data_IF_912209825185
#
_entry.id   IF_912209825185
#
_cell.length_a   1.000
_cell.length_b   1.000
_cell.length_c   1.000
_cell.angle_alpha   90.00
_cell.angle_beta   90.00
_cell.angle_gamma   90.00
#
_symmetry.space_group_name_H-M   'P 1'
#
loop_
_entity.id
_entity.type
_entity.pdbx_description
1 polymer ?
#
# COMPACT_ATOMS: atom_id res chain seq x y z
N UNK A 1 -12.53 16.20 -4.02
CA UNK A 1 -11.96 16.22 -2.75
C UNK A 1 -11.08 14.90 -2.87
N UNK A 2 -9.23 14.36 -2.79
CA UNK A 2 -8.84 13.47 -2.81
C UNK A 2 -8.83 13.00 -1.12
N UNK A 3 -8.87 11.56 -1.11
CA UNK A 3 -9.09 10.94 -0.07
C UNK A 3 -7.72 10.32 0.54
N UNK A 4 -7.83 9.73 1.63
CA UNK A 4 -7.11 8.91 2.24
C UNK A 4 -7.80 7.20 1.47
N UNK A 5 -7.31 6.90 0.76
CA UNK A 5 -7.96 5.36 0.17
C UNK A 5 -7.63 4.42 1.10
N UNK A 6 -8.29 3.29 1.73
CA UNK A 6 -7.85 1.90 2.27
C UNK A 6 -8.58 1.01 1.53
N UNK A 7 -8.03 -0.32 1.23
CA UNK A 7 -8.07 -1.07 1.00
C UNK A 7 -7.91 -2.22 2.38
N UNK A 8 -9.58 -2.52 2.15
CA UNK A 8 -9.48 -3.44 3.65
C UNK A 8 -9.73 -5.16 2.54
N UNK A 9 -9.58 -6.07 3.56
CA UNK A 9 -10.13 -7.28 3.25
C UNK A 9 -10.22 -7.90 4.43
N UNK A 10 -10.57 -9.87 4.44
CA UNK A 10 -11.02 -9.99 5.27
C UNK A 10 -9.58 -11.30 6.24
N UNK A 11 -8.67 -10.30 5.81
CA UNK A 11 -6.84 -10.37 6.35
C UNK A 11 -6.83 -10.27 7.70
N UNK A 12 -5.81 -10.76 8.19
CA UNK A 12 -4.90 -10.53 9.31
C UNK A 12 -4.71 -9.06 9.14
N UNK A 13 -3.86 -8.42 7.56
CA UNK A 13 -3.49 -6.81 7.84
C UNK A 13 -4.60 -5.85 8.01
N UNK A 14 -5.98 -6.25 8.01
CA UNK A 14 -7.13 -5.26 7.47
C UNK A 14 -7.08 -4.05 9.30
N UNK A 15 -6.58 -4.60 10.11
CA UNK A 15 -6.44 -3.67 11.10
C UNK A 15 -5.40 -3.02 11.31
N UNK A 16 -4.23 -3.13 10.71
CA UNK A 16 -3.10 -2.69 10.70
C UNK A 16 -2.96 -1.69 9.73
N UNK A 17 -3.86 -1.92 8.46
CA UNK A 17 -4.53 -0.61 6.92
C UNK A 17 -5.57 0.30 7.67
N UNK A 18 -6.33 -0.63 8.29
CA UNK A 18 -7.15 0.80 9.06
C UNK A 18 -6.60 1.66 10.05
N UNK A 19 -5.38 1.27 10.60
CA UNK A 19 -4.98 2.18 11.94
C UNK A 19 -3.80 3.41 11.21
N UNK A 20 -2.97 2.51 10.54
CA UNK A 20 -2.47 3.68 9.54
C UNK A 20 -3.03 4.57 8.66
N UNK A 21 -4.45 3.94 7.92
CA UNK A 21 -5.26 4.84 7.40
C UNK A 21 -5.74 5.95 7.83
N UNK A 22 -6.16 5.68 9.04
CA UNK A 22 -6.89 6.81 10.18
C UNK A 22 -5.55 7.79 10.72
N UNK A 23 -4.21 7.28 10.34
CA UNK A 23 -3.32 8.24 10.84
C UNK A 23 -2.75 8.84 10.06
N UNK A 24 -2.83 8.40 8.92
CA UNK A 24 -2.75 9.22 7.45
C UNK A 24 -3.75 10.25 7.34
N UNK A 25 -4.42 10.05 7.61
CA UNK A 25 -6.02 10.95 7.06
C UNK A 25 -6.11 12.26 8.30
N UNK A 26 -5.23 12.24 9.62
CA UNK A 26 -5.44 13.15 10.32
C UNK A 26 -4.02 13.55 10.12
N UNK A 27 -2.72 13.08 9.47
CA UNK A 27 -1.84 13.55 9.50
C UNK A 27 -1.61 14.80 7.99
N UNK A 28 -2.63 14.08 7.13
CA UNK A 28 -2.77 14.79 5.89
C UNK A 28 -3.93 15.99 6.18
N UNK A 29 -5.05 15.68 6.92
CA UNK A 29 -5.88 16.59 6.76
C UNK A 29 -7.53 16.23 5.59
N UNK A 30 -7.04 15.07 5.36
CA UNK A 30 -7.77 14.55 4.45
C UNK A 30 -8.83 13.31 4.71
N UNK A 31 -10.00 13.07 3.91
CA UNK A 31 -11.34 12.57 4.62
C UNK A 31 -9.91 11.20 3.88
N UNK A 32 -11.01 10.38 5.19
CA UNK A 32 -10.90 9.02 4.82
C UNK A 32 -11.92 7.64 4.01
N UNK A 33 -11.75 7.15 3.15
CA UNK A 33 -12.61 5.79 2.37
C UNK A 33 -11.59 4.63 2.50
N UNK A 34 -12.61 3.81 3.43
CA UNK A 34 -12.50 2.26 2.86
C UNK A 34 -12.83 1.64 1.63
N UNK A 35 -12.26 0.74 1.03
CA UNK A 35 -12.64 0.46 -0.29
C UNK A 35 -12.15 -1.21 -0.02
N UNK A 36 -13.67 -2.04 -0.35
CA UNK A 36 -13.56 -3.44 -0.18
C UNK A 36 -13.93 -4.00 -1.36
N UNK A 37 -13.05 -4.63 -2.22
CA UNK A 37 -13.66 -4.86 -3.44
C UNK A 37 -13.59 -6.76 -4.02
N UNK A 38 -14.91 -7.03 -4.02
CA UNK A 38 -15.18 -8.19 -3.94
C UNK A 38 -14.66 -9.06 -5.46
N UNK A 39 -13.67 -9.75 -5.51
CA UNK A 39 -12.72 -10.49 -6.63
C UNK A 39 -13.89 -11.47 -7.49
N UNK A 40 -14.07 -11.05 -9.00
CA UNK A 40 -14.92 -11.89 -9.55
C UNK A 40 -14.88 -13.18 -9.61
N UNK A 41 -13.32 -13.64 -9.74
CA UNK A 41 -12.77 -14.97 -9.75
C UNK A 41 -12.94 -16.00 -8.62
N UNK A 42 -13.49 -15.36 -7.32
CA UNK A 42 -13.55 -16.13 -6.15
C UNK A 42 -15.19 -16.01 -5.99
N UNK A 43 -15.89 -14.69 -6.54
CA UNK A 43 -17.47 -14.64 -6.25
C UNK A 43 -18.02 -14.15 -7.48
N UNK A 44 -18.38 -14.97 -8.65
CA UNK A 44 -18.58 -15.00 -9.60
C UNK A 44 -20.12 -14.29 -9.84
N UNK A 45 -20.49 -13.52 -10.82
CA UNK A 45 -21.66 -12.58 -10.47
C UNK A 45 -22.43 -13.91 -11.29
N UNK A 46 -24.15 -13.74 -11.06
CA UNK A 46 -24.68 -14.52 -11.74
C UNK A 46 -24.88 -14.32 -13.31
N UNK A 47 -23.94 -15.52 -13.98
CA UNK A 47 -23.94 -15.63 -15.68
C UNK A 47 -25.46 -16.06 -16.05
N UNK A 48 -26.21 -14.92 -16.97
CA UNK A 48 -27.19 -15.33 -17.73
C UNK A 48 -27.18 -16.25 -18.26
N UNK A 49 -27.88 -17.52 -17.89
CA UNK A 49 -27.37 -18.69 -18.20
C UNK A 49 -28.78 -19.05 -19.29
N UNK A 50 -29.02 -17.65 -19.57
CA UNK A 50 -30.58 -18.15 -21.14
C UNK A 50 -30.48 -18.81 -21.64
N UNK A 51 -29.05 -19.38 -22.38
CA UNK A 51 -28.94 -20.03 -23.82
C UNK A 51 -28.29 -21.39 -24.01
N UNK A 52 -28.40 -22.23 -22.62
CA UNK A 52 -28.15 -23.63 -22.47
C UNK A 52 -28.79 -24.29 -22.49
N UNK A 53 -29.83 -24.97 -23.36
CA UNK A 53 -30.66 -25.97 -23.51
C UNK A 53 -30.04 -27.50 -23.36
N UNK A 54 -30.37 -28.50 -22.35
CA UNK A 54 -29.67 -29.44 -22.38
C UNK A 54 -30.18 -30.31 -21.35
N UNK A 55 -30.95 -31.80 -21.90
CA UNK A 55 -31.43 -33.07 -21.35
C UNK A 55 -31.33 -32.36 -19.45
N UNK A 56 -32.69 -32.61 -19.14
CA UNK A 56 -33.17 -32.61 -17.88
C UNK A 56 -32.68 -32.64 -16.32
N UNK A 57 -31.73 -33.77 -16.39
CA UNK A 57 -31.24 -34.00 -15.19
C UNK A 57 -29.85 -32.70 -15.11
N UNK A 58 -29.11 -32.28 -16.66
CA UNK A 58 -28.19 -31.47 -16.26
C UNK A 58 -28.84 -30.24 -16.09
N UNK A 59 -29.97 -29.67 -16.18
CA UNK A 59 -30.74 -28.53 -16.18
C UNK A 59 -30.52 -28.15 -14.70
N UNK A 60 -31.56 -29.06 -14.11
CA UNK A 60 -31.83 -29.17 -12.51
C UNK A 60 -30.38 -28.91 -11.39
N UNK A 61 -28.98 -29.58 -12.52
CA UNK A 61 -27.93 -28.93 -11.35
C UNK A 61 -27.61 -27.73 -11.43
N UNK A 62 -27.66 -27.12 -12.70
CA UNK A 62 -27.24 -26.13 -12.94
C UNK A 62 -28.29 -25.00 -12.37
N UNK A 63 -29.16 -24.84 -12.23
CA UNK A 63 -30.02 -24.49 -11.36
C UNK A 63 -29.56 -24.13 -9.76
N UNK A 64 -29.74 -25.55 -9.89
CA UNK A 64 -28.90 -25.65 -7.97
C UNK A 64 -27.61 -24.86 -7.92
N UNK A 65 -26.97 -25.17 -8.99
CA UNK A 65 -25.33 -24.59 -9.24
C UNK A 65 -25.78 -22.70 -8.86
N UNK A 66 -26.73 -22.51 -10.07
CA UNK A 66 -26.73 -21.01 -9.96
C UNK A 66 -27.39 -20.14 -8.66
N UNK A 67 -28.04 -20.87 -8.26
CA UNK A 67 -29.04 -20.64 -6.56
C UNK A 67 -28.03 -20.36 -5.69
N UNK A 68 -26.79 -21.58 -6.06
CA UNK A 68 -25.70 -21.80 -4.64
C UNK A 68 -24.58 -20.30 -4.90
N UNK A 69 -24.60 -19.79 -6.26
CA UNK A 69 -23.75 -18.94 -6.76
C UNK A 69 -23.94 -17.26 -6.31
N UNK A 70 -25.56 -17.46 -6.24
CA UNK A 70 -26.26 -16.45 -6.03
C UNK A 70 -26.48 -15.81 -4.31
N UNK A 71 -26.12 -16.79 -3.82
CA UNK A 71 -26.46 -16.98 -2.12
C UNK A 71 -24.82 -16.71 -1.78
N UNK A 72 -23.60 -17.59 -2.66
CA UNK A 72 -22.51 -17.37 -2.19
C UNK A 72 -22.13 -15.47 -2.53
N UNK A 73 -23.06 -15.23 -3.53
CA UNK A 73 -22.59 -13.64 -3.44
C UNK A 73 -23.34 -12.76 -2.63
N UNK A 74 -24.51 -13.33 -2.26
CA UNK A 74 -25.18 -12.41 -1.16
C UNK A 74 -24.63 -12.06 0.13
N UNK A 75 -24.05 -13.60 0.28
CA UNK A 75 -23.01 -13.16 1.55
C UNK A 75 -21.89 -12.52 1.80
N UNK A 76 -21.21 -12.65 0.51
CA UNK A 76 -20.11 -12.18 -0.24
C UNK A 76 -20.13 -10.92 0.03
N UNK A 77 -21.09 -10.12 -0.14
CA UNK A 77 -21.68 -8.69 -0.01
C UNK A 77 -21.63 -8.24 1.52
N UNK A 78 -22.64 -8.64 1.75
CA UNK A 78 -23.51 -9.25 3.47
C UNK A 78 -21.76 -9.11 4.35
N UNK A 79 -21.16 -9.67 4.46
CA UNK A 79 -19.39 -9.97 4.91
C UNK A 79 -18.94 -8.90 4.46
N UNK A 80 -18.55 -8.06 3.62
CA UNK A 80 -17.84 -7.10 2.70
C UNK A 80 -18.48 -5.86 3.21
N UNK A 81 -19.76 -5.38 3.60
CA UNK A 81 -20.26 -4.26 4.55
C UNK A 81 -19.98 -4.73 6.05
N UNK A 82 -20.25 -5.54 6.48
CA UNK A 82 -19.72 -5.88 7.89
C UNK A 82 -17.90 -4.97 7.94
N UNK A 83 -17.08 -5.94 7.26
CA UNK A 83 -15.94 -5.30 7.61
C UNK A 83 -15.43 -3.49 7.36
N UNK A 84 -16.23 -3.12 5.90
CA UNK A 84 -16.47 -1.80 6.54
C UNK A 84 -16.91 -0.74 7.36
N UNK A 85 -17.65 -1.60 7.72
CA UNK A 85 -18.77 -1.04 8.83
C UNK A 85 -17.94 -0.84 10.75
N UNK A 86 -16.94 -2.30 10.65
CA UNK A 86 -16.11 -2.68 11.28
C UNK A 86 -14.94 -1.70 11.33
N UNK A 87 -14.64 -1.30 10.13
CA UNK A 87 -13.55 -0.16 9.74
C UNK A 87 -13.74 1.22 9.76
N UNK A 88 -14.99 1.66 9.75
CA UNK A 88 -14.91 2.49 10.00
C UNK A 88 -15.46 3.15 11.67
N UNK A 89 -15.70 1.77 12.75
CA UNK A 89 -15.77 1.79 13.70
C UNK A 89 -14.71 2.23 14.34
N UNK A 90 -13.58 1.26 13.69
CA UNK A 90 -12.02 1.71 14.68
C UNK A 90 -11.63 3.13 13.85
N UNK A 91 -11.61 3.02 12.98
CA UNK A 91 -11.09 4.58 12.42
C UNK A 91 -11.82 5.72 13.60
N UNK A 92 -13.20 5.48 13.79
CA UNK A 92 -14.01 6.61 15.11
C UNK A 92 -13.32 6.60 16.20
N UNK A 93 -13.07 5.45 16.72
CA UNK A 93 -12.07 5.05 18.11
C UNK A 93 -10.96 5.58 17.99
N UNK A 94 -10.42 5.76 16.97
CA UNK A 94 -8.93 6.60 16.23
C UNK A 94 -9.13 8.18 15.84
N UNK A 95 -10.32 8.21 16.16
CA UNK A 95 -10.58 10.09 16.11
C UNK A 95 -10.68 10.39 14.42
N UNK A 96 -11.32 9.42 13.55
CA UNK A 96 -11.62 9.60 12.31
C UNK A 96 -12.76 9.38 12.22
N UNK A 97 -14.15 10.46 12.43
CA UNK A 97 -15.86 9.77 12.63
C UNK A 97 -15.75 10.16 11.10
N UNK A 98 -15.63 10.50 10.37
CA UNK A 98 -16.30 10.63 9.01
C UNK A 98 -15.93 9.94 7.70
N UNK A 99 -15.70 8.59 8.21
CA UNK A 99 -14.78 7.54 6.83
C UNK A 99 -15.80 7.07 5.89
N UNK A 100 -15.43 7.25 4.60
CA UNK A 100 -16.56 6.91 3.89
C UNK A 100 -16.31 5.45 3.88
N UNK A 101 -17.83 4.74 2.90
CA UNK A 101 -17.30 3.47 2.68
C UNK A 101 -17.78 3.29 1.31
N UNK A 102 -16.96 2.07 0.72
CA UNK A 102 -17.02 1.99 -0.89
C UNK A 102 -16.89 0.42 -0.83
N UNK A 103 -17.53 -0.40 -1.64
CA UNK A 103 -17.82 -1.63 -1.66
C UNK A 103 -17.80 -1.57 -3.38
N UNK A 104 -16.66 -2.45 -4.13
CA UNK A 104 -16.80 -2.87 -5.38
C UNK A 104 -17.15 -4.39 -5.93
N UNK A 105 -17.48 -4.48 -7.12
CA UNK A 105 -16.92 -5.65 -7.58
C UNK A 105 -15.96 -5.94 -8.62
N UNK A 106 -15.29 -6.80 -8.79
CA UNK A 106 -14.20 -7.12 -10.00
C UNK A 106 -12.74 -6.99 -9.72
N UNK A 107 -11.90 -6.46 -10.34
CA UNK A 107 -10.65 -6.69 -10.29
C UNK A 107 -10.31 -5.37 -9.29
N UNK A 108 -9.19 -5.45 -8.28
CA UNK A 108 -8.66 -4.75 -7.25
C UNK A 108 -8.09 -3.67 -7.77
N UNK A 109 -7.01 -3.85 -8.79
CA UNK A 109 -6.15 -2.66 -9.72
C UNK A 109 -6.63 -2.00 -10.75
N UNK A 110 -7.85 -2.70 -11.62
CA UNK A 110 -9.11 -1.93 -12.48
C UNK A 110 -9.81 -1.22 -11.37
N UNK A 111 -10.85 -1.63 -10.37
CA UNK A 111 -11.21 -0.37 -9.38
C UNK A 111 -10.07 0.74 -8.84
N UNK A 112 -9.15 0.52 -8.85
CA UNK A 112 -7.79 1.68 -8.31
C UNK A 112 -7.58 2.47 -8.86
N UNK A 113 -7.58 1.66 -10.62
CA UNK A 113 -7.13 2.87 -11.43
C UNK A 113 -8.13 3.60 -12.10
N UNK A 114 -9.49 3.54 -12.09
CA UNK A 114 -10.85 4.01 -11.73
C UNK A 114 -11.00 5.48 -11.08
N UNK A 115 -10.52 5.00 -9.51
CA UNK A 115 -10.40 5.60 -8.36
C UNK A 115 -9.49 6.21 -8.07
N UNK A 116 -8.29 6.05 -9.45
CA UNK A 116 -6.90 7.05 -9.37
C UNK A 116 -7.01 8.67 -8.73
N UNK A 117 -7.97 9.14 -9.59
CA UNK A 117 -8.15 11.06 -9.00
C UNK A 117 -8.83 11.36 -8.46
N UNK A 118 -9.32 10.14 -7.17
CA UNK A 118 -9.80 10.75 -5.68
C UNK A 118 -8.87 10.02 -4.88
N UNK A 119 -7.69 9.41 -5.31
CA UNK A 119 -7.06 8.69 -4.46
C UNK A 119 -5.64 9.82 -3.75
N UNK A 120 -5.48 10.40 -2.62
CA UNK A 120 -4.27 11.31 -2.07
C UNK A 120 -3.45 10.41 -1.75
N UNK A 121 -3.85 9.15 -0.94
CA UNK A 121 -2.74 8.00 -0.71
C UNK A 121 -3.09 6.61 -0.58
N UNK A 122 -2.98 5.77 -1.03
CA UNK A 122 -3.79 4.33 -1.01
C UNK A 122 -2.88 3.77 0.25
N UNK A 123 -3.76 3.22 1.11
CA UNK A 123 -3.28 2.12 2.32
C UNK A 123 -3.72 0.84 2.17
N UNK A 124 -2.53 -0.17 1.80
CA UNK A 124 -3.16 -1.55 1.73
C UNK A 124 -1.96 -1.90 2.58
N UNK A 125 -2.77 -3.63 2.78
CA UNK A 125 -1.94 -4.57 3.62
C UNK A 125 -0.87 -5.29 2.60
N UNK A 126 0.55 -5.48 3.34
CA UNK A 126 1.08 -6.63 2.56
C UNK A 126 0.70 -7.60 2.38
N UNK A 127 0.09 -7.92 3.31
CA UNK A 127 -0.62 -9.67 2.65
C UNK A 127 -2.85 -9.51 2.70
N UNK A 128 -3.30 -10.39 1.57
CA UNK A 128 -4.19 -10.31 1.69
C UNK A 128 -4.92 -11.83 2.44
N UNK A 129 -6.03 -11.75 1.96
CA UNK A 129 -6.83 -12.94 2.73
C UNK A 129 -6.53 -14.19 2.00
N UNK A 130 -6.20 -13.93 0.54
CA UNK A 130 -5.53 -15.43 -0.04
C UNK A 130 -3.98 -15.75 0.31
N UNK A 131 -3.25 -14.48 1.03
CA UNK A 131 -2.03 -15.11 1.30
C UNK A 131 -1.89 -15.52 2.55
N UNK A 132 -2.95 -14.79 3.52
CA UNK A 132 -2.74 -15.41 5.04
C UNK A 132 -2.63 -16.95 5.32
N UNK A 133 -2.48 -17.95 4.84
CA UNK A 133 -2.10 -19.33 4.40
C UNK A 133 -0.52 -19.05 4.73
N UNK A 134 0.40 -18.29 4.24
CA UNK A 134 1.51 -18.34 3.74
C UNK A 134 2.26 -17.46 3.85
N UNK A 135 2.73 -17.61 5.35
CA UNK A 135 3.47 -16.78 6.30
C UNK A 135 4.68 -15.51 5.42
N UNK A 136 4.66 -16.28 4.31
CA UNK A 136 6.16 -14.97 3.78
C UNK A 136 5.74 -14.73 1.91
N UNK A 137 4.27 -14.59 1.82
CA UNK A 137 3.98 -14.28 0.51
C UNK A 137 3.25 -12.91 0.16
N UNK A 138 4.11 -12.15 -0.31
CA UNK A 138 3.28 -10.66 -1.04
C UNK A 138 2.03 -10.98 -1.42
N UNK A 139 0.98 -10.18 -1.17
CA UNK A 139 -0.68 -10.42 -1.88
C UNK A 139 -0.49 -10.17 -3.18
N UNK A 140 -0.68 -11.42 -3.97
CA UNK A 140 -0.71 -10.60 -5.63
C UNK A 140 -1.19 -9.90 -6.74
N UNK A 141 -2.10 -9.35 -5.67
CA UNK A 141 -2.69 -7.86 -6.23
C UNK A 141 -1.85 -6.93 -5.89
N UNK A 142 -0.76 -6.76 -4.36
CA UNK A 142 0.04 -5.66 -4.33
C UNK A 142 0.76 -4.98 -5.66
N UNK A 143 1.44 -6.10 -6.01
CA UNK A 143 2.61 -6.23 -6.98
C UNK A 143 2.21 -5.12 -8.09
N UNK A 144 1.42 -5.51 -8.51
CA UNK A 144 0.06 -5.18 -9.80
C UNK A 144 -0.21 -3.50 -9.70
N UNK A 145 -0.63 -3.61 -8.31
CA UNK A 145 -0.96 -2.39 -7.70
C UNK A 145 0.16 -1.09 -7.48
N UNK A 146 1.00 -1.39 -7.11
CA UNK A 146 2.54 -0.69 -7.02
C UNK A 146 2.88 -0.41 -8.35
N UNK A 147 2.57 -1.27 -9.29
CA UNK A 147 3.02 -0.82 -11.06
C UNK A 147 2.27 0.01 -11.59
N UNK A 148 0.77 -0.41 -11.23
CA UNK A 148 -0.19 0.19 -11.93
C UNK A 148 -0.36 1.32 -11.13
N UNK A 149 -0.77 2.07 -10.57
CA UNK A 149 -1.40 3.04 -9.81
C UNK A 149 -0.10 4.43 -10.07
N UNK A 150 -0.44 5.70 -10.25
CA UNK A 150 0.37 6.31 -10.14
C UNK A 150 -0.09 7.15 -8.84
N UNK A 151 -0.04 7.13 -7.68
CA UNK A 151 -0.66 7.61 -6.75
C UNK A 151 0.35 7.16 -4.92
N UNK A 152 0.57 7.82 -4.70
CA UNK A 152 1.87 7.37 -3.13
C UNK A 152 0.73 6.27 -2.74
N UNK A 153 1.74 5.51 -2.30
CA UNK A 153 1.42 4.11 -1.47
C UNK A 153 1.90 3.47 0.05
N UNK A 154 1.14 3.96 0.79
CA UNK A 154 1.93 2.99 2.20
C UNK A 154 1.21 1.58 2.06
N UNK A 155 1.75 1.06 2.37
CA UNK A 155 2.04 -0.41 2.63
C UNK A 155 2.08 -0.35 3.77
N UNK A 156 1.10 -1.25 4.69
CA UNK A 156 1.29 -1.51 5.80
C UNK A 156 1.96 -3.40 6.74
N UNK A 157 2.68 -2.94 7.49
CA UNK A 157 3.35 -4.39 7.65
C UNK A 157 2.97 -4.63 8.90
N UNK A 158 2.36 -5.69 9.49
CA UNK A 158 1.95 -6.21 11.09
C UNK A 158 1.09 -5.16 11.38
N UNK A 159 1.41 -4.99 12.98
CA UNK A 159 0.35 -4.27 13.73
C UNK A 159 0.69 -2.45 13.83
N UNK A 160 -0.14 -1.54 13.99
CA UNK A 160 0.18 -0.68 13.92
C UNK A 160 0.85 0.18 15.19
N UNK A 161 2.11 0.56 14.61
CA UNK A 161 2.81 1.67 15.48
C UNK A 161 3.29 2.71 14.52
N UNK A 162 2.30 4.57 15.03
CA UNK A 162 2.76 5.52 14.52
C UNK A 162 4.54 5.94 14.54
N UNK A 163 4.65 6.28 13.02
CA UNK A 163 5.68 6.33 13.07
C UNK A 163 6.40 7.55 13.44
N UNK A 164 7.81 7.50 14.18
CA UNK A 164 8.38 8.44 15.12
C UNK A 164 9.87 8.84 13.95
N UNK A 165 9.90 8.23 12.70
CA UNK A 165 11.18 8.79 11.93
C UNK A 165 10.93 7.92 10.90
N UNK A 166 11.90 8.08 9.98
CA UNK A 166 11.66 7.73 8.44
C UNK A 166 13.12 7.46 7.45
N UNK A 167 13.11 6.50 7.00
CA UNK A 167 14.53 5.87 5.97
C UNK A 167 13.90 6.17 4.66
N UNK A 168 14.69 7.79 4.62
CA UNK A 168 14.31 7.25 2.42
C UNK A 168 15.33 7.10 1.87
N UNK A 169 15.19 5.78 1.48
CA UNK A 169 16.52 5.12 0.02
C UNK A 169 16.41 6.41 -1.27
N UNK A 170 17.72 7.16 -0.79
CA UNK A 170 18.01 8.01 -2.57
C UNK A 170 19.16 7.57 -2.89
N UNK A 171 18.92 7.62 -4.01
CA UNK A 171 19.62 6.98 -5.41
C UNK A 171 20.10 7.96 -6.30
N UNK A 172 19.38 9.48 -6.53
CA UNK A 172 19.68 10.35 -6.98
C UNK A 172 19.32 10.52 -8.69
N UNK A 173 18.25 9.60 -8.52
CA UNK A 173 17.67 9.70 -9.99
C UNK A 173 16.85 10.75 -9.68
N UNK A 174 16.10 11.18 -11.45
CA UNK A 174 15.22 12.28 -10.79
C UNK A 174 13.80 11.61 -10.31
N UNK A 175 13.55 10.48 -10.07
CA UNK A 175 12.33 9.90 -9.87
C UNK A 175 12.77 10.14 -8.28
N UNK A 176 14.23 9.62 -7.52
CA UNK A 176 14.02 10.02 -6.03
C UNK A 176 13.95 11.37 -5.55
N UNK A 177 14.41 12.55 -6.62
CA UNK A 177 14.15 13.60 -6.16
C UNK A 177 12.88 14.30 -6.21
N UNK A 178 11.98 13.98 -7.78
CA UNK A 178 10.73 14.47 -7.46
C UNK A 178 9.96 14.23 -6.06
N UNK A 179 10.16 12.33 -5.33
CA UNK A 179 9.84 12.02 -4.34
C UNK A 179 10.09 12.67 -3.51
N UNK A 180 11.58 13.00 -3.19
CA UNK A 180 11.76 14.15 -1.99
C UNK A 180 11.13 15.30 -2.10
N UNK A 181 11.27 16.21 -2.93
CA UNK A 181 9.92 16.77 -3.04
C UNK A 181 8.34 16.87 -3.15
N UNK A 182 8.09 15.85 -3.51
CA UNK A 182 6.78 15.31 -2.84
C UNK A 182 6.61 15.17 -1.11
N UNK A 183 7.52 14.29 -0.25
CA UNK A 183 7.94 14.61 1.07
C UNK A 183 7.81 15.87 1.84
N UNK A 184 8.63 16.72 1.10
CA UNK A 184 8.55 18.54 1.87
C UNK A 184 7.59 19.32 1.69
N UNK A 185 6.61 18.97 0.42
CA UNK A 185 5.67 19.34 0.46
C UNK A 185 4.03 18.36 1.13
N UNK A 186 4.26 17.52 1.53
CA UNK A 186 3.79 16.73 2.22
C UNK A 186 3.22 16.89 3.85
N UNK A 187 2.05 17.57 4.50
CA UNK A 187 1.92 17.09 5.87
C UNK A 187 2.32 15.76 6.42
N UNK A 188 2.01 14.56 5.49
CA UNK A 188 2.56 13.17 5.70
C UNK A 188 3.52 12.88 7.15
N UNK A 189 4.47 13.13 6.50
CA UNK A 189 6.07 12.79 7.43
C UNK A 189 6.65 14.23 8.12
N UNK A 190 5.75 15.74 7.94
CA UNK A 190 6.35 16.62 8.63
C UNK A 190 6.43 16.99 10.01
N UNK A 191 8.08 17.04 10.36
CA UNK A 191 7.98 17.34 11.48
C UNK A 191 9.09 15.48 12.14
N UNK A 192 8.75 14.80 11.60
CA UNK A 192 9.48 13.72 11.96
C UNK A 192 11.22 13.46 11.26
N UNK A 193 12.02 12.66 12.23
CA UNK A 193 13.68 13.16 11.83
C UNK A 193 13.31 12.17 10.88
N UNK A 194 14.54 12.46 9.53
CA UNK A 194 14.80 12.10 7.92
C UNK A 194 15.93 11.20 8.06
N UNK A 195 16.68 9.89 8.08
CA UNK A 195 17.26 9.64 7.59
C UNK A 195 17.42 9.12 5.66
N UNK A 196 17.99 10.01 5.07
CA UNK A 196 18.40 9.73 3.88
C UNK A 196 19.61 9.01 3.77
N UNK A 197 19.52 8.20 3.56
CA UNK A 197 20.43 6.97 2.94
C UNK A 197 20.74 6.80 1.10
N UNK A 198 21.50 6.87 0.78
CA UNK A 198 22.38 6.85 -0.66
C UNK A 198 23.48 5.13 -0.14
N UNK A 199 22.67 4.25 -0.93
CA UNK A 199 23.87 2.79 -1.05
C UNK A 199 24.46 2.96 -2.68
N UNK A 200 25.78 2.76 -2.57
CA UNK A 200 26.77 3.08 -3.67
C UNK A 200 28.36 3.23 -2.96
N UNK A 201 29.06 3.82 -3.79
CA UNK A 201 30.31 4.55 -3.45
C UNK A 201 30.60 5.87 -2.63
N UNK A 202 31.31 5.68 -1.88
CA UNK A 202 31.18 7.14 -0.80
C UNK A 202 32.21 7.65 -2.10
N UNK A 203 31.53 8.90 -2.33
CA UNK A 203 31.85 9.65 -3.46
C UNK A 203 31.74 11.20 -2.91
N UNK A 204 32.22 12.00 -3.24
CA UNK A 204 32.00 14.01 -3.41
C UNK A 204 30.72 13.91 -3.98
N UNK A 205 30.74 13.30 -4.89
CA UNK A 205 29.45 13.65 -5.75
C UNK A 205 27.99 13.40 -5.24
N UNK A 206 28.60 11.93 -4.49
CA UNK A 206 27.32 11.39 -3.93
C UNK A 206 26.53 12.11 -2.94
N UNK A 207 27.66 12.39 -2.18
CA UNK A 207 27.57 13.66 -0.66
C UNK A 207 27.33 14.83 -1.44
N UNK A 208 27.23 15.69 -2.56
CA UNK A 208 26.60 17.00 -2.87
C UNK A 208 25.15 16.65 -3.30
N UNK A 209 24.56 15.29 -4.01
CA UNK A 209 23.63 14.79 -3.86
C UNK A 209 22.51 14.94 -2.82
N UNK A 210 23.52 14.53 -1.74
CA UNK A 210 22.61 14.05 -0.56
C UNK A 210 22.58 15.48 0.00
N UNK A 211 23.46 16.01 -0.13
CA UNK A 211 23.35 17.57 0.44
C UNK A 211 21.96 18.56 -0.02
N UNK A 212 21.75 18.15 -1.47
CA UNK A 212 21.10 18.58 -2.10
C UNK A 212 19.80 18.64 -1.95
N UNK A 213 19.55 16.88 -1.29
CA UNK A 213 18.28 16.65 -1.06
C UNK A 213 18.00 17.00 0.28
N UNK A 214 18.50 16.98 1.09
CA UNK A 214 18.59 17.42 2.53
C UNK A 214 17.86 19.28 2.51
N UNK A 215 18.68 19.99 1.53
CA UNK A 215 17.69 21.41 1.08
C UNK A 215 16.49 21.42 1.15
N UNK A 216 16.16 20.17 0.75
CA UNK A 216 14.67 20.29 0.21
C UNK A 216 14.04 19.65 1.42
N UNK A 217 14.34 19.10 2.06
CA UNK A 217 14.10 18.80 3.79
C UNK A 217 14.28 19.86 4.44
N UNK A 218 14.79 20.36 4.83
CA UNK A 218 14.96 21.19 5.88
C UNK A 218 13.70 22.08 6.77
N UNK A 219 12.56 22.16 5.87
CA UNK A 219 11.37 22.78 6.43
C UNK A 219 10.67 22.00 6.48
N UNK A 220 11.12 20.69 6.55
CA UNK A 220 9.69 19.64 6.62
C UNK A 220 10.24 18.24 7.82
N UNK A 221 11.47 17.96 7.83
CA UNK A 221 12.14 16.92 8.77
C UNK A 221 12.36 17.56 9.88
N UNK A 222 12.34 17.34 11.47
CA UNK A 222 12.65 17.69 12.11
C UNK A 222 14.40 17.85 12.29
N UNK A 223 14.83 16.89 11.68
CA UNK A 223 16.34 16.64 11.47
C UNK A 223 16.42 15.91 10.20
N UNK A 224 17.88 15.83 9.44
CA UNK A 224 17.92 14.86 8.41
C UNK A 224 19.34 14.46 8.51
N UNK A 225 19.35 13.37 8.47
CA UNK A 225 20.68 12.55 9.04
C UNK A 225 20.95 12.00 7.68
N UNK A 226 22.41 12.20 6.88
CA UNK A 226 22.96 12.32 6.02
C UNK A 226 23.51 10.56 6.08
N UNK A 227 23.51 9.97 5.26
CA UNK A 227 24.44 8.62 5.28
C UNK A 227 24.85 7.98 3.95
N UNK A 228 25.82 7.43 3.64
CA UNK A 228 26.18 6.57 2.46
C UNK A 228 27.02 5.13 2.86
N UNK A 229 26.37 4.10 2.41
CA UNK A 229 26.85 2.37 2.85
C UNK A 229 26.87 1.90 1.29
N UNK A 230 28.07 0.84 1.39
CA UNK A 230 28.49 0.27 0.60
C UNK A 230 27.37 -1.26 1.00
N UNK A 231 27.24 -1.58 -0.30
CA UNK A 231 26.59 -3.15 0.03
C UNK A 231 25.44 -3.45 -0.73
N UNK A 232 24.59 -4.28 -0.83
CA UNK A 232 23.51 -5.15 -1.82
C UNK A 232 22.51 -3.68 -1.24
N UNK A 233 21.43 -3.75 -1.67
CA UNK A 233 20.33 -2.20 -1.37
C UNK A 233 19.50 -2.79 -0.28
N UNK A 234 19.32 -4.20 -0.71
CA UNK A 234 17.94 -4.51 1.01
C UNK A 234 18.75 -5.21 1.70
N UNK A 235 19.27 -5.92 2.05
CA UNK A 235 19.97 -5.80 3.22
C UNK A 235 20.78 -4.63 4.00
N UNK A 236 21.22 -4.28 3.22
CA UNK A 236 21.68 -2.40 3.45
C UNK A 236 20.37 -1.88 4.30
N UNK A 237 19.20 -2.17 3.71
CA UNK A 237 17.93 -0.81 4.00
C UNK A 237 17.88 -1.52 5.59
N UNK A 238 17.70 -2.30 5.82
CA UNK A 238 17.37 -3.23 6.55
C UNK A 238 18.31 -3.28 8.11
N UNK A 239 19.54 -3.20 7.59
CA UNK A 239 20.11 -3.57 8.75
C UNK A 239 20.49 -1.63 9.25
N UNK A 240 20.55 -0.76 8.38
CA UNK A 240 20.48 0.70 8.43
C UNK A 240 19.31 0.59 9.62
N UNK A 241 17.99 0.43 9.22
CA UNK A 241 16.93 0.48 9.80
C UNK A 241 16.99 0.26 11.20
N UNK A 242 17.37 -1.15 11.53
CA UNK A 242 17.57 -2.07 12.98
C UNK A 242 18.34 -1.26 13.36
N UNK A 243 19.75 -0.75 13.29
CA UNK A 243 20.88 -0.21 13.53
C UNK A 243 20.17 1.40 14.22
N UNK A 244 19.53 2.13 13.60
CA UNK A 244 19.09 3.37 14.08
C UNK A 244 17.26 3.59 14.43
N UNK A 245 16.94 2.18 14.46
CA UNK A 245 15.29 1.75 15.04
C UNK A 245 14.57 2.61 14.33
N UNK A 246 14.52 3.17 12.92
CA UNK A 246 13.93 3.61 12.16
C UNK A 246 12.22 2.88 11.76
N UNK A 247 10.97 3.67 12.46
CA UNK A 247 10.01 2.98 11.96
C UNK A 247 8.88 2.78 10.25
N UNK A 248 9.83 3.81 9.46
CA UNK A 248 9.41 3.59 8.08
C UNK A 248 10.35 4.13 7.26
N UNK A 249 9.95 3.14 6.06
CA UNK A 249 10.53 3.02 4.93
C UNK A 249 10.13 3.35 4.01
N UNK A 250 10.74 4.91 3.14
CA UNK A 250 10.14 5.65 2.12
C UNK A 250 11.19 5.63 0.94
N UNK A 251 10.38 5.51 -0.55
CA UNK A 251 11.27 5.53 -1.56
C UNK A 251 10.20 6.14 -2.86
N UNK A 252 11.71 6.32 -4.01
CA UNK A 252 10.71 6.43 -4.74
C UNK A 252 10.42 5.52 -5.60
N UNK A 253 9.38 4.87 -6.30
CA UNK A 253 8.88 4.34 -7.22
C UNK A 253 9.27 4.43 -8.99
N UNK A 254 9.94 3.55 -9.55
CA UNK A 254 9.89 3.87 -11.09
C UNK A 254 11.68 4.59 -11.34
N UNK A 255 12.28 5.19 -10.33
CA UNK A 255 13.38 5.56 -11.29
C UNK A 255 14.43 4.92 -11.82
N UNK A 256 15.06 5.87 -12.79
CA UNK A 256 16.11 4.48 -13.76
C UNK A 256 17.58 3.77 -13.19
N UNK A 257 17.48 3.94 -12.02
CA UNK A 257 18.28 3.48 -11.08
C UNK A 257 18.70 2.11 -10.90
N UNK A 258 19.82 1.56 -10.30
CA UNK A 258 19.70 0.21 -9.64
C UNK A 258 18.30 -0.31 -8.39
N UNK A 259 17.39 0.92 -7.99
CA UNK A 259 16.64 0.34 -7.39
C UNK A 259 15.40 -0.22 -8.24
N UNK A 260 15.09 0.08 -9.64
CA UNK A 260 14.37 -0.07 -10.15
C UNK A 260 14.49 -1.46 -10.70
N UNK A 261 15.40 -2.01 -10.83
CA UNK A 261 15.84 -4.01 -11.00
C UNK A 261 14.99 -4.26 -9.84
N UNK A 262 15.08 -3.83 -8.47
CA UNK A 262 14.31 -4.04 -7.19
C UNK A 262 13.16 -4.12 -7.86
N UNK A 263 12.38 -3.48 -8.56
CA UNK A 263 10.44 -3.00 -8.04
C UNK A 263 10.21 -3.70 -9.92
N UNK A 264 10.52 -4.51 -10.24
CA UNK A 264 10.39 -5.22 -11.55
C UNK A 264 10.84 -6.70 -11.47
N UNK A 265 11.03 -7.54 -10.08
CA UNK A 265 11.89 -8.53 -10.45
C UNK A 265 11.82 -9.41 -8.77
N UNK A 266 12.38 -10.71 -9.04
CA UNK A 266 12.54 -11.05 -7.83
C UNK A 266 12.68 -10.56 -6.33
N UNK A 267 13.53 -9.39 -6.69
CA UNK A 267 14.23 -8.58 -5.73
C UNK A 267 13.64 -7.55 -4.93
N UNK A 268 12.24 -7.12 -5.80
CA UNK A 268 10.87 -6.27 -5.05
C UNK A 268 10.49 -6.99 -4.56
N UNK A 269 9.50 -7.95 -4.60
CA UNK A 269 8.71 -9.29 -4.02
C UNK A 269 9.72 -9.67 -2.56
N UNK A 270 10.74 -9.57 -2.58
CA UNK A 270 11.85 -9.55 -1.58
C UNK A 270 11.97 -8.53 -0.31
N UNK A 271 11.79 -7.25 -1.01
CA UNK A 271 11.90 -6.40 -0.10
C UNK A 271 10.20 -6.33 0.71
N UNK A 272 9.37 -6.42 -0.21
CA UNK A 272 7.75 -6.48 0.35
C UNK A 272 7.63 -7.68 1.05
N UNK A 273 8.10 -8.86 1.33
CA UNK A 273 8.15 -9.84 1.65
C UNK A 273 9.14 -9.75 3.20
N UNK A 274 10.34 -9.27 3.23
CA UNK A 274 10.97 -8.87 4.31
C UNK A 274 10.76 -7.93 5.08
N UNK A 275 10.42 -6.44 4.18
CA UNK A 275 10.37 -5.50 5.26
C UNK A 275 9.25 -6.01 6.40
N UNK A 276 9.60 -5.30 8.00
CA UNK A 276 9.28 -5.70 8.82
C UNK A 276 8.22 -4.10 9.11
N UNK A 277 9.20 -3.01 8.69
CA UNK A 277 8.65 -1.64 8.88
C UNK A 277 7.24 -1.01 7.40
N UNK A 278 6.68 -0.34 7.99
CA UNK A 278 5.90 0.16 6.46
C UNK A 278 6.52 0.93 5.51
N UNK A 279 5.90 0.49 4.38
CA UNK A 279 6.85 1.30 3.23
C UNK A 279 6.08 2.29 2.71
N UNK A 280 6.09 3.54 2.46
CA UNK A 280 5.97 4.74 1.70
C UNK A 280 6.60 4.09 0.08
N UNK A 281 6.03 4.37 -1.24
CA UNK A 281 6.33 4.36 -2.14
C UNK A 281 5.75 5.76 -3.15
N UNK A 282 6.36 6.25 -3.09
CA UNK A 282 5.97 7.44 -4.32
C UNK A 282 6.19 8.02 -5.31
N UNK A 283 5.40 8.31 -6.34
CA UNK A 283 5.56 8.48 -7.64
C UNK A 283 5.84 9.78 -8.55
#
# INVERSE_FOLDING_TARGET
MTHVMACIDGSHSATGVCDYAAWASQRLGAPLCFLHVLDQVQYPQPSDLSGTIGLGSREHLLEELAALDEKRGKLALEQGHHLLEAAKARASTAGVSDAQLRQRHGDLVESLVELQQDIRLLVIGRQGETSDNLSQLVGSHLENVIRTLQRPILVSCGEFKAPQSYLFAYDGSATARKSIEMIAASPLLKGLPCHLLMIGADTSDAWEQLKSAERVLQDSASEVHLAIRAGEVEPTLHAYQAEHDIDLLAMGAYGHSRIRQFLVGSTTSHLLRTSVSPLLILR
#
